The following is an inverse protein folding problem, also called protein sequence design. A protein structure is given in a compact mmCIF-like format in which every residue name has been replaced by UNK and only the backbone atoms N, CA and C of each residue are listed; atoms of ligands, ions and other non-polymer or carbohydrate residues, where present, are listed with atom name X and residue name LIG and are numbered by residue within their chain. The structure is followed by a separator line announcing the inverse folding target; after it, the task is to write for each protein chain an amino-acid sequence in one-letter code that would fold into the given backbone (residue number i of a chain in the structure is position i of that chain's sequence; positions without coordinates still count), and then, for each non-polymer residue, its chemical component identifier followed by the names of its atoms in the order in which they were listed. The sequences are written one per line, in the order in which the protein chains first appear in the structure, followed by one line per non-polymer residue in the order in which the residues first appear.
data_IF_131053073496
#
_entry.id   IF_131053073496
#
_cell.length_a   1.000
_cell.length_b   1.000
_cell.length_c   1.000
_cell.angle_alpha   90.00
_cell.angle_beta   90.00
_cell.angle_gamma   90.00
#
_symmetry.space_group_name_H-M   'P 1'
#
loop_
_entity.id
_entity.type
_entity.pdbx_description
1 polymer ?
#
# COMPACT_ATOMS: atom_id res chain seq x y z
N UNK A 1 68.47 -23.12 -8.77
CA UNK A 1 67.93 -23.52 -10.21
C UNK A 1 66.47 -23.58 -10.66
N UNK A 2 66.06 -22.47 -10.42
CA UNK A 2 64.92 -22.04 -10.62
C UNK A 2 63.93 -22.08 -11.90
N UNK A 3 62.96 -22.97 -12.01
CA UNK A 3 62.42 -23.13 -12.93
C UNK A 3 60.92 -22.44 -13.03
N UNK A 4 60.80 -21.35 -14.11
CA UNK A 4 59.80 -20.35 -13.95
C UNK A 4 58.55 -20.86 -15.18
N UNK A 5 56.96 -21.22 -14.76
CA UNK A 5 56.28 -21.43 -15.45
C UNK A 5 55.58 -20.79 -15.70
N UNK A 6 55.47 -19.86 -16.89
CA UNK A 6 54.07 -18.89 -17.20
C UNK A 6 52.94 -19.25 -16.75
N UNK A 7 52.20 -18.50 -15.71
CA UNK A 7 50.72 -18.84 -15.98
C UNK A 7 49.96 -18.30 -17.48
N UNK A 8 48.99 -18.67 -18.13
CA UNK A 8 48.36 -18.25 -18.98
C UNK A 8 47.18 -17.28 -18.60
N UNK A 9 47.52 -15.95 -19.26
CA UNK A 9 46.32 -15.59 -18.92
C UNK A 9 44.99 -14.81 -19.69
N UNK A 10 44.65 -16.33 -20.21
CA UNK A 10 42.99 -16.54 -20.95
C UNK A 10 42.20 -17.30 -19.91
N UNK A 11 42.45 -17.67 -19.14
CA UNK A 11 41.34 -18.39 -18.59
C UNK A 11 40.44 -17.61 -16.94
N UNK A 12 40.94 -16.16 -16.68
CA UNK A 12 40.35 -15.62 -15.80
C UNK A 12 39.04 -14.76 -16.47
N UNK A 13 39.11 -14.23 -17.80
CA UNK A 13 38.28 -13.83 -18.17
C UNK A 13 36.66 -14.52 -19.14
N UNK A 14 36.54 -16.17 -19.06
CA UNK A 14 35.44 -16.69 -19.22
C UNK A 14 34.56 -16.92 -17.62
N UNK A 15 34.93 -16.53 -16.75
CA UNK A 15 34.51 -16.96 -15.63
C UNK A 15 33.78 -15.80 -15.11
N UNK A 16 34.60 -14.34 -15.40
CA UNK A 16 33.73 -13.32 -15.03
C UNK A 16 32.36 -13.01 -15.77
N UNK A 17 32.18 -13.57 -17.09
CA UNK A 17 31.21 -13.48 -17.85
C UNK A 17 29.70 -13.97 -17.76
N UNK A 18 30.17 -15.39 -17.19
CA UNK A 18 28.83 -16.76 -16.62
C UNK A 18 28.41 -15.41 -15.11
N UNK A 19 29.49 -15.26 -14.29
CA UNK A 19 29.06 -14.61 -12.98
C UNK A 19 27.81 -13.59 -13.04
N UNK A 20 28.50 -12.36 -14.13
CA UNK A 20 27.46 -11.00 -14.51
C UNK A 20 26.15 -11.63 -15.33
N UNK A 21 26.23 -12.61 -15.93
CA UNK A 21 24.66 -13.13 -16.52
C UNK A 21 24.26 -13.38 -15.61
N UNK A 22 24.40 -14.82 -14.77
CA UNK A 22 23.83 -14.67 -13.71
C UNK A 22 23.34 -13.96 -12.58
N UNK A 23 23.78 -13.30 -12.11
CA UNK A 23 23.55 -11.72 -11.15
C UNK A 23 22.53 -11.10 -12.24
N UNK A 24 23.05 -10.66 -13.38
CA UNK A 24 22.16 -10.03 -14.26
C UNK A 24 20.43 -10.43 -14.11
N UNK A 25 20.42 -11.62 -14.32
CA UNK A 25 19.23 -12.61 -14.63
C UNK A 25 18.40 -12.27 -13.15
N UNK A 26 18.93 -12.65 -12.24
CA UNK A 26 18.83 -13.04 -11.06
C UNK A 26 18.08 -11.81 -10.19
N UNK A 27 19.15 -10.36 -10.53
CA UNK A 27 18.64 -9.32 -10.75
C UNK A 27 17.19 -8.90 -11.11
N UNK A 28 17.03 -9.09 -12.63
CA UNK A 28 15.65 -9.22 -13.82
C UNK A 28 14.50 -9.87 -12.89
N UNK A 29 14.73 -11.47 -12.71
CA UNK A 29 13.73 -12.27 -11.74
C UNK A 29 13.37 -11.36 -10.23
N UNK A 30 14.50 -10.69 -9.87
CA UNK A 30 13.80 -10.31 -8.20
C UNK A 30 12.99 -8.74 -8.46
N UNK A 31 13.25 -7.83 -9.29
CA UNK A 31 12.76 -6.84 -10.00
C UNK A 31 11.22 -7.20 -11.02
N UNK A 32 11.46 -8.20 -11.48
CA UNK A 32 10.29 -8.63 -12.48
C UNK A 32 8.82 -8.95 -11.45
N UNK A 33 8.75 -9.84 -10.43
CA UNK A 33 7.95 -10.06 -9.58
C UNK A 33 7.08 -9.19 -8.93
N UNK A 34 7.17 -7.59 -9.10
CA UNK A 34 6.28 -6.99 -8.40
C UNK A 34 5.95 -5.91 -9.10
N UNK A 35 5.10 -6.45 -10.71
CA UNK A 35 3.97 -5.34 -11.43
C UNK A 35 2.99 -5.15 -10.64
N UNK A 36 2.35 -3.65 -10.35
CA UNK A 36 1.64 -3.48 -9.33
C UNK A 36 0.35 -3.99 -10.35
N UNK A 37 -0.63 -3.98 -9.72
CA UNK A 37 -1.82 -4.66 -10.38
C UNK A 37 -2.35 -3.53 -11.53
N UNK A 38 -2.78 -4.04 -12.93
CA UNK A 38 -3.64 -3.34 -13.99
C UNK A 38 -4.63 -2.21 -13.14
N UNK A 39 -4.00 -0.83 -13.49
CA UNK A 39 -5.11 -0.18 -13.06
C UNK A 39 -6.19 0.09 -13.97
N UNK A 40 -7.33 -0.43 -13.55
CA UNK A 40 -8.35 -0.12 -14.59
C UNK A 40 -8.89 1.02 -14.85
N UNK A 41 -9.01 2.32 -15.76
CA UNK A 41 -9.64 3.43 -15.88
C UNK A 41 -10.96 3.16 -15.94
N UNK A 42 -11.82 3.76 -15.51
CA UNK A 42 -13.50 3.81 -15.52
C UNK A 42 -13.64 5.27 -15.86
N UNK A 43 -13.49 5.66 -17.01
CA UNK A 43 -13.43 7.58 -17.39
C UNK A 43 -14.97 7.68 -16.45
N UNK A 44 -14.86 9.13 -16.11
CA UNK A 44 -15.76 9.82 -15.49
C UNK A 44 -17.25 9.28 -14.37
N UNK A 45 -16.27 8.24 -13.41
CA UNK A 45 -16.43 7.96 -11.75
C UNK A 45 -15.94 8.59 -11.27
N UNK A 46 -17.01 8.85 -10.06
CA UNK A 46 -16.40 9.65 -9.16
C UNK A 46 -15.04 9.68 -8.67
N UNK A 47 -14.78 7.74 -8.36
CA UNK A 47 -13.17 6.96 -7.95
C UNK A 47 -11.97 8.14 -9.08
N UNK A 48 -12.78 7.48 -10.31
CA UNK A 48 -11.54 8.51 -11.13
C UNK A 48 -11.29 9.73 -11.15
N UNK A 49 -12.40 10.59 -10.36
CA UNK A 49 -12.22 11.57 -10.52
C UNK A 49 -11.44 12.33 -9.25
N UNK A 50 -11.97 11.87 -8.22
CA UNK A 50 -11.15 11.60 -6.84
C UNK A 50 -9.84 11.38 -6.94
N UNK A 51 -9.57 10.48 -7.57
CA UNK A 51 -8.34 9.46 -7.89
C UNK A 51 -7.65 10.32 -8.84
N UNK A 52 -8.11 11.25 -9.91
CA UNK A 52 -6.99 12.92 -10.52
C UNK A 52 -6.33 13.52 -9.44
N UNK A 53 -6.35 13.68 -7.85
CA UNK A 53 -6.23 14.45 -7.19
C UNK A 53 -4.74 13.65 -6.80
N UNK A 54 -3.83 14.47 -6.43
CA UNK A 54 -2.23 13.95 -6.20
C UNK A 54 -2.58 13.24 -4.59
N UNK A 55 -3.30 14.31 -3.77
CA UNK A 55 -3.73 14.11 -2.49
C UNK A 55 -4.08 12.79 -1.95
N UNK A 56 -5.11 12.16 -3.50
CA UNK A 56 -6.08 10.69 -2.95
C UNK A 56 -5.12 9.71 -3.28
N UNK A 57 -3.87 9.74 -3.97
CA UNK A 57 -3.24 8.70 -4.31
C UNK A 57 -1.76 8.39 -3.61
N UNK A 58 -2.06 7.19 -3.14
CA UNK A 58 -0.97 6.43 -2.09
C UNK A 58 0.12 7.13 -2.25
N UNK A 59 0.48 7.05 -3.88
CA UNK A 59 1.80 6.95 -4.27
C UNK A 59 2.71 8.94 -4.11
N UNK A 60 1.66 9.37 -3.79
CA UNK A 60 2.35 10.84 -3.30
C UNK A 60 2.70 10.86 -2.15
N UNK A 61 2.34 10.18 -1.06
CA UNK A 61 3.15 9.39 0.29
C UNK A 61 4.37 9.07 -0.06
N UNK A 62 5.46 9.99 0.84
CA UNK A 62 6.60 9.10 0.86
C UNK A 62 6.82 7.85 1.55
N UNK A 63 7.50 6.61 1.49
CA UNK A 63 7.20 5.69 2.54
C UNK A 63 8.49 5.74 3.70
N UNK A 64 8.42 6.02 4.45
CA UNK A 64 9.75 6.50 5.32
C UNK A 64 9.04 6.42 6.91
N UNK A 65 9.94 5.75 7.75
CA UNK A 65 9.33 5.51 8.94
C UNK A 65 9.11 6.63 9.22
N UNK A 66 7.99 6.54 10.38
CA UNK A 66 6.91 7.58 11.19
C UNK A 66 7.62 8.18 12.23
N UNK A 67 7.58 9.67 11.59
CA UNK A 67 8.27 10.44 12.75
C UNK A 67 7.50 9.84 14.28
N UNK A 68 8.66 10.31 15.11
CA UNK A 68 8.15 9.78 16.85
C UNK A 68 7.85 11.60 17.27
N UNK A 69 6.69 11.67 16.28
CA UNK A 69 5.66 12.93 17.02
C UNK A 69 5.33 12.53 18.36
N UNK A 70 5.14 13.18 19.26
CA UNK A 70 3.98 13.29 20.36
C UNK A 70 3.04 13.52 20.03
N UNK A 71 2.32 14.21 18.87
CA UNK A 71 1.38 14.46 18.36
C UNK A 71 0.54 13.66 17.81
N UNK A 72 1.42 12.99 17.28
CA UNK A 72 0.80 12.27 16.00
C UNK A 72 0.85 10.82 16.28
N UNK A 73 0.10 9.32 16.27
CA UNK A 73 0.87 8.22 16.53
C UNK A 73 -0.11 7.64 15.20
N UNK A 74 0.68 6.62 15.17
CA UNK A 74 0.67 5.73 14.43
C UNK A 74 -1.25 5.11 14.57
N UNK A 75 -1.63 4.71 12.91
CA UNK A 75 -2.81 4.17 12.71
C UNK A 75 -2.65 2.44 13.54
N UNK A 76 -1.67 1.93 13.95
CA UNK A 76 -1.50 0.69 14.38
C UNK A 76 0.24 0.10 14.64
N UNK A 77 0.81 -1.21 15.02
CA UNK A 77 1.50 -1.31 14.54
C UNK A 77 2.47 -2.10 13.41
N UNK A 78 1.59 -2.10 12.07
CA UNK A 78 1.33 -3.15 10.80
C UNK A 78 0.77 -1.97 10.12
N UNK A 79 1.23 -1.23 9.78
CA UNK A 79 0.70 -0.39 8.70
C UNK A 79 1.27 -0.59 7.02
N UNK A 80 0.38 -0.78 5.87
CA UNK A 80 0.40 -0.95 4.83
C UNK A 80 -0.68 -0.88 3.95
N UNK A 81 -0.14 -0.86 2.65
CA UNK A 81 -1.21 -1.03 1.38
C UNK A 81 -1.01 -2.60 0.61
N UNK A 82 -2.73 -3.46 0.57
CA UNK A 82 -2.92 -5.05 0.28
C UNK A 82 -2.75 -4.13 -1.09
N UNK A 83 -2.28 -5.21 -1.85
CA UNK A 83 -1.71 -5.37 -3.01
C UNK A 83 -2.38 -6.44 -3.72
N UNK A 84 -3.08 -6.92 -5.04
CA UNK A 84 -3.65 -8.23 -5.20
C UNK A 84 -2.41 -8.89 -5.91
N UNK A 85 -2.39 -10.26 -6.07
CA UNK A 85 -1.58 -10.94 -6.82
C UNK A 85 -1.90 -10.86 -8.22
N UNK A 86 -0.81 -11.08 -8.92
CA UNK A 86 -0.76 -10.88 -10.71
C UNK A 86 -1.17 -12.42 -10.20
N UNK A 87 -2.03 -12.79 -11.95
CA UNK A 87 -2.12 -14.05 -12.22
C UNK A 87 -1.50 -15.33 -11.84
N UNK A 88 0.10 -14.55 -12.52
CA UNK A 88 0.94 -15.13 -12.39
C UNK A 88 1.61 -15.55 -11.02
N UNK A 89 1.75 -14.61 -9.53
CA UNK A 89 2.05 -14.62 -8.81
C UNK A 89 0.92 -15.76 -8.44
N UNK A 90 -0.39 -16.32 -8.43
CA UNK A 90 -0.90 -16.86 -8.28
C UNK A 90 -1.32 -18.23 -8.88
N UNK A 91 -1.21 -18.61 -10.08
CA UNK A 91 -0.74 -19.45 -10.80
C UNK A 91 0.88 -20.71 -9.98
N UNK A 92 1.74 -19.31 -9.54
CA UNK A 92 2.88 -19.87 -9.07
C UNK A 92 2.85 -20.30 -7.04
N UNK A 93 1.64 -20.08 -7.05
CA UNK A 93 0.91 -20.38 -5.27
C UNK A 93 -0.32 -19.94 -5.04
N UNK A 94 -1.07 -20.92 -5.59
CA UNK A 94 -2.38 -20.81 -5.32
C UNK A 94 -2.86 -21.05 -3.67
N UNK A 95 -4.17 -20.16 -2.92
CA UNK A 95 -4.57 -19.65 -1.84
C UNK A 95 -5.15 -18.39 -1.93
N UNK A 96 -5.70 -17.90 -0.37
CA UNK A 96 -6.12 -17.00 -0.45
C UNK A 96 -4.47 -16.08 0.65
N UNK A 97 -3.92 -15.54 -0.08
CA UNK A 97 -3.15 -14.57 -0.24
C UNK A 97 -3.14 -12.91 -0.47
N UNK A 98 -2.72 -12.22 -0.03
CA UNK A 98 -2.26 -10.55 -0.80
C UNK A 98 -0.76 -10.30 -0.39
N UNK A 99 -0.19 -9.33 -1.44
CA UNK A 99 0.65 -8.75 -1.07
C UNK A 99 0.64 -7.50 0.07
N UNK A 100 1.59 -7.56 0.78
CA UNK A 100 1.21 -6.70 1.36
C UNK A 100 2.68 -5.50 1.50
N UNK A 101 2.67 -3.90 1.46
CA UNK A 101 3.48 -3.30 1.12
C UNK A 101 3.66 -2.30 2.39
N UNK A 102 4.82 -2.58 3.16
CA UNK A 102 4.80 -2.04 4.60
C UNK A 102 5.26 -0.67 4.45
N UNK A 103 3.93 -0.13 5.44
CA UNK A 103 4.36 1.51 5.54
C UNK A 103 5.13 1.73 7.33
N UNK A 104 4.78 0.87 8.21
CA UNK A 104 5.21 0.86 9.05
C UNK A 104 5.25 -0.79 9.21
N UNK A 105 5.94 -0.75 10.63
CA UNK A 105 6.37 -2.37 11.45
C UNK A 105 6.74 -2.16 12.60
N UNK A 106 6.31 -3.20 13.43
CA UNK A 106 6.45 -3.41 14.75
C UNK A 106 7.99 -2.95 14.87
N UNK A 107 8.27 -2.64 16.16
CA UNK A 107 9.88 -2.30 16.70
C UNK A 107 10.60 -3.22 15.92
N UNK A 108 10.55 -4.44 16.09
CA UNK A 108 11.37 -5.83 15.79
C UNK A 108 11.88 -5.80 14.07
N UNK A 109 11.04 -4.88 13.49
CA UNK A 109 11.37 -5.12 11.82
C UNK A 109 11.21 -3.90 11.00
N UNK A 110 12.35 -2.75 11.13
CA UNK A 110 12.26 -1.81 10.55
C UNK A 110 12.86 -2.29 9.01
N UNK A 111 13.30 -2.83 8.56
CA UNK A 111 14.05 -3.49 7.20
C UNK A 111 13.25 -3.81 6.09
N UNK A 112 11.67 -4.17 6.85
CA UNK A 112 11.14 -3.88 5.97
C UNK A 112 10.23 -3.11 5.20
N UNK A 113 10.54 -1.78 6.17
CA UNK A 113 9.55 -0.49 5.91
C UNK A 113 9.82 -0.14 4.36
N UNK A 114 9.27 -0.16 3.51
CA UNK A 114 8.94 0.09 1.94
C UNK A 114 9.38 -1.64 1.00
N UNK A 115 9.32 -2.34 1.88
CA UNK A 115 9.59 -3.77 1.17
C UNK A 115 7.82 -4.11 0.76
N UNK A 116 7.30 -5.22 -0.14
CA UNK A 116 6.64 -6.08 0.02
C UNK A 116 6.55 -7.03 -0.29
N UNK A 117 6.06 -8.07 1.21
CA UNK A 117 6.35 -9.50 1.57
C UNK A 117 4.44 -9.76 1.86
N UNK A 118 4.67 -11.11 1.43
CA UNK A 118 3.63 -11.35 1.54
C UNK A 118 2.44 -11.80 2.47
N UNK A 119 1.53 -11.27 2.73
CA UNK A 119 0.42 -11.22 3.74
C UNK A 119 -0.39 -12.79 3.63
N UNK A 120 -0.22 -13.68 4.93
CA UNK A 120 -1.05 -15.06 4.99
C UNK A 120 -2.25 -15.01 6.22
N UNK A 121 -3.15 -15.82 6.04
CA UNK A 121 -3.66 -16.11 7.59
C UNK A 121 -2.62 -17.26 8.36
N UNK A 122 -2.94 -16.58 9.78
CA UNK A 122 -2.13 -17.31 10.83
C UNK A 122 -2.77 -19.04 10.53
N UNK A 123 -2.38 -20.29 10.54
CA UNK A 123 -2.55 -21.21 10.79
C UNK A 123 -3.48 -21.26 11.61
N UNK A 124 -4.87 -21.62 11.77
CA UNK A 124 -6.10 -22.18 12.68
C UNK A 124 -6.96 -22.67 12.47
N UNK A 125 -7.74 -23.46 12.84
CA UNK A 125 -8.69 -24.13 12.57
C UNK A 125 -9.94 -23.44 12.14
N UNK A 126 -9.75 -21.77 12.91
CA UNK A 126 -11.17 -21.10 12.37
C UNK A 126 -10.57 -20.17 11.16
N UNK A 127 -9.43 -19.84 10.99
CA UNK A 127 -8.92 -19.65 10.10
C UNK A 127 -9.47 -20.06 8.66
N UNK A 128 -8.73 -21.45 8.37
CA UNK A 128 -9.24 -22.37 7.87
C UNK A 128 -10.49 -22.27 7.54
N UNK A 129 -11.56 -22.21 8.51
CA UNK A 129 -12.97 -22.60 8.30
C UNK A 129 -13.29 -21.39 7.43
N UNK A 130 -12.87 -20.55 8.30
CA UNK A 130 -13.40 -18.97 7.78
C UNK A 130 -13.13 -18.67 6.15
N UNK A 131 -12.10 -19.10 5.78
CA UNK A 131 -11.57 -18.74 4.77
C UNK A 131 -12.05 -19.72 3.76
N UNK A 132 -12.52 -20.93 3.80
CA UNK A 132 -12.92 -22.15 3.21
C UNK A 132 -14.62 -21.51 3.13
N UNK A 133 -15.11 -21.21 3.77
CA UNK A 133 -16.41 -20.63 3.98
C UNK A 133 -17.01 -19.66 2.68
N UNK A 134 -16.00 -18.59 3.30
CA UNK A 134 -16.02 -17.68 2.63
C UNK A 134 -15.48 -17.11 1.08
N UNK A 135 -14.60 -18.11 0.54
CA UNK A 135 -13.96 -18.50 -0.72
C UNK A 135 -15.14 -18.52 -1.96
N UNK A 136 -14.92 -17.94 -2.90
CA UNK A 136 -15.64 -17.96 -4.22
C UNK A 136 -14.80 -17.68 -5.39
N UNK A 137 -15.46 -18.18 -6.51
CA UNK A 137 -15.09 -18.20 -8.00
C UNK A 137 -16.17 -16.71 -7.81
N UNK A 138 -15.82 -16.04 -8.52
CA UNK A 138 -15.94 -14.33 -8.98
C UNK A 138 -16.14 -14.18 -10.81
N UNK A 139 -17.33 -14.57 -11.24
CA UNK A 139 -17.73 -13.76 -12.15
C UNK A 139 -18.75 -13.03 -12.62
N UNK A 140 -18.55 -11.78 -13.16
CA UNK A 140 -19.19 -10.51 -13.67
C UNK A 140 -20.25 -11.28 -14.14
N UNK A 141 -21.83 -10.81 -13.54
CA UNK A 141 -23.13 -10.96 -14.48
C UNK A 141 -23.61 -9.92 -15.11
N UNK A 142 -24.17 -9.90 -15.94
CA UNK A 142 -24.17 -8.60 -16.93
C UNK A 142 -25.05 -7.87 -16.42
N UNK A 143 -25.76 -7.83 -15.00
CA UNK A 143 -25.87 -6.51 -14.20
C UNK A 143 -24.76 -6.17 -13.67
N UNK A 144 -24.03 -6.78 -13.49
CA UNK A 144 -22.36 -5.65 -12.76
C UNK A 144 -22.02 -5.17 -14.15
N UNK A 145 -21.90 -5.76 -15.13
CA UNK A 145 -20.85 -5.10 -16.28
C UNK A 145 -22.25 -3.43 -16.56
N UNK A 146 -23.34 -3.85 -16.43
CA UNK A 146 -24.21 -2.72 -17.11
C UNK A 146 -23.73 -1.70 -15.79
N UNK A 147 -24.01 -1.98 -14.37
CA UNK A 147 -23.36 -1.20 -13.73
C UNK A 147 -21.91 -0.51 -13.68
N UNK A 148 -20.86 -1.25 -14.49
CA UNK A 148 -19.32 -0.76 -14.78
C UNK A 148 -19.44 0.34 -15.87
N UNK A 149 -20.48 -0.04 -16.79
CA UNK A 149 -20.75 0.71 -18.36
C UNK A 149 -21.29 2.07 -17.77
N UNK A 150 -22.34 2.38 -16.79
CA UNK A 150 -22.88 3.42 -16.44
C UNK A 150 -21.43 4.36 -15.12
N UNK A 151 -20.36 3.83 -15.25
CA UNK A 151 -19.58 4.80 -14.34
C UNK A 151 -19.27 3.91 -12.85
N UNK A 152 -20.27 3.29 -12.96
CA UNK A 152 -20.13 2.20 -11.30
C UNK A 152 -18.41 1.91 -10.71
N UNK A 153 -18.49 2.05 -9.62
CA UNK A 153 -17.22 0.98 -8.94
C UNK A 153 -17.42 -0.40 -9.14
N UNK A 154 -16.95 -0.93 -9.45
CA UNK A 154 -17.35 -2.72 -9.44
C UNK A 154 -15.83 -3.06 -9.42
N UNK A 155 -15.76 -3.93 -8.53
CA UNK A 155 -14.42 -4.93 -8.04
C UNK A 155 -13.82 -5.70 -9.56
N UNK A 156 -13.59 -5.16 -11.07
CA UNK A 156 -13.46 -5.12 -11.47
C UNK A 156 -12.06 -6.53 -12.31
N UNK A 157 -10.98 -6.05 -11.11
CA UNK A 157 -9.64 -6.49 -10.94
C UNK A 157 -9.62 -8.57 -10.67
N UNK A 158 -11.38 -8.71 -9.84
CA UNK A 158 -11.35 -10.04 -9.29
C UNK A 158 -12.39 -10.29 -10.63
N UNK A 159 -12.89 -10.31 -11.71
CA UNK A 159 -13.75 -10.72 -12.56
C UNK A 159 -12.68 -11.98 -13.25
N UNK A 160 -13.66 -12.98 -13.52
CA UNK A 160 -12.35 -14.30 -13.80
C UNK A 160 -12.25 -14.80 -12.96
N UNK A 161 -11.96 -14.40 -11.60
CA UNK A 161 -10.82 -14.92 -10.69
C UNK A 161 -11.67 -16.31 -10.23
N UNK A 162 -10.91 -17.25 -9.56
CA UNK A 162 -11.31 -18.86 -8.92
C UNK A 162 -10.75 -18.48 -7.50
N UNK A 163 -11.94 -18.81 -7.01
CA UNK A 163 -11.02 -19.29 -5.34
C UNK A 163 -10.45 -18.08 -4.97
N UNK A 164 -11.19 -17.00 -5.07
CA UNK A 164 -11.31 -15.83 -4.01
C UNK A 164 -11.20 -15.91 -2.71
N UNK A 165 -10.28 -15.72 -2.12
CA UNK A 165 -10.70 -15.96 -0.83
C UNK A 165 -10.93 -14.19 0.12
N UNK A 166 -10.85 -13.93 1.47
CA UNK A 166 -10.80 -12.59 1.73
C UNK A 166 -9.94 -11.81 1.97
N UNK A 167 -8.75 -11.98 1.56
CA UNK A 167 -7.30 -11.16 1.14
C UNK A 167 -7.44 -10.76 0.03
N UNK A 168 -8.01 -11.53 -1.07
CA UNK A 168 -7.49 -10.93 -2.50
C UNK A 168 -8.49 -10.63 -2.47
N UNK A 169 -10.14 -10.67 -1.97
CA UNK A 169 -11.16 -9.97 -2.36
C UNK A 169 -10.97 -8.47 -1.83
N UNK A 170 -10.61 -8.51 -0.30
CA UNK A 170 -10.37 -7.06 0.03
C UNK A 170 -9.20 -6.06 -0.69
N UNK A 171 -8.00 -6.90 -1.28
CA UNK A 171 -6.92 -6.36 -2.10
C UNK A 171 -7.32 -5.86 -3.68
N UNK A 172 -8.56 -6.60 -4.06
CA UNK A 172 -8.63 -6.34 -5.50
C UNK A 172 -10.09 -5.67 -5.47
N UNK A 173 -10.68 -5.09 -4.10
CA UNK A 173 -12.08 -4.44 -4.41
C UNK A 173 -12.16 -3.55 -4.77
N UNK A 174 -11.13 -2.45 -5.47
CA UNK A 174 -10.85 -1.32 -5.73
C UNK A 174 -9.92 -1.42 -7.05
N UNK A 175 -10.36 -0.49 -8.12
CA UNK A 175 -9.77 0.00 -9.31
C UNK A 175 -8.20 -0.44 -9.40
N UNK A 176 -7.53 0.20 -8.31
CA UNK A 176 -6.02 0.20 -8.29
C UNK A 176 -5.20 -0.67 -6.74
N UNK A 177 -4.49 -0.84 -6.86
CA UNK A 177 -4.01 -1.18 -5.01
C UNK A 177 -3.55 0.14 -4.78
N UNK A 178 -4.40 0.71 -3.89
CA UNK A 178 -4.93 1.69 -3.10
C UNK A 178 -5.49 1.29 -1.66
N UNK A 179 -5.79 -0.10 -1.45
CA UNK A 179 -6.67 -0.25 -0.15
C UNK A 179 -5.35 0.23 0.98
N UNK A 180 -5.65 0.79 2.13
CA UNK A 180 -4.36 0.71 3.30
C UNK A 180 -5.29 0.84 4.32
N UNK A 181 -4.68 -0.51 5.27
CA UNK A 181 -4.66 -1.77 6.49
C UNK A 181 -4.33 -1.16 7.54
N UNK A 182 -4.62 -1.36 8.88
CA UNK A 182 -3.80 -2.02 9.58
C UNK A 182 -4.01 -3.56 9.78
N UNK A 183 -2.79 -4.32 10.41
CA UNK A 183 -3.16 -5.49 11.13
C UNK A 183 -3.32 -5.60 12.42
N UNK A 184 -4.00 -6.51 13.16
CA UNK A 184 -4.04 -6.22 14.43
C UNK A 184 -2.97 -8.14 14.76
N UNK A 185 -2.52 -7.62 15.58
CA UNK A 185 -1.40 -8.66 16.07
C UNK A 185 -0.97 -9.46 14.89
N UNK A 186 -0.20 -9.09 13.81
CA UNK A 186 0.19 -9.80 12.81
C UNK A 186 1.59 -10.52 13.31
N UNK A 187 1.74 -11.72 13.13
CA UNK A 187 2.87 -12.43 13.63
C UNK A 187 3.73 -12.75 11.98
N UNK A 188 5.14 -12.47 12.47
CA UNK A 188 6.13 -12.37 11.13
C UNK A 188 6.99 -13.63 11.18
N UNK A 189 6.73 -14.50 10.15
CA UNK A 189 7.54 -16.08 10.01
C UNK A 189 8.23 -15.58 8.87
N UNK A 190 9.37 -17.00 8.65
CA UNK A 190 10.67 -17.23 7.64
C UNK A 190 9.88 -18.40 6.84
N UNK A 191 9.62 -18.16 6.44
CA UNK A 191 9.22 -19.18 5.07
C UNK A 191 10.15 -19.57 4.02
N UNK A 192 10.71 -20.57 3.74
CA UNK A 192 11.55 -21.12 3.07
C UNK A 192 13.06 -19.75 2.49
N UNK A 193 12.97 -19.12 3.57
CA UNK A 193 13.98 -17.93 3.12
C UNK A 193 13.54 -16.31 2.71
N UNK A 194 11.99 -16.62 3.03
CA UNK A 194 11.09 -15.65 2.70
C UNK A 194 10.69 -15.06 3.87
N UNK A 195 10.44 -13.08 3.91
CA UNK A 195 9.89 -13.07 5.13
C UNK A 195 8.09 -12.91 5.11
N UNK A 196 7.31 -13.19 5.61
CA UNK A 196 6.12 -13.40 5.86
C UNK A 196 5.09 -13.26 6.51
N UNK A 197 4.06 -12.23 6.87
CA UNK A 197 3.38 -11.68 7.58
C UNK A 197 2.31 -12.52 7.79
N UNK A 198 1.56 -13.10 8.86
CA UNK A 198 0.73 -13.59 8.88
C UNK A 198 -0.57 -13.06 10.32
N UNK A 199 -1.79 -12.86 9.79
CA UNK A 199 -2.71 -12.29 10.41
C UNK A 199 -3.33 -13.22 10.81
N UNK A 200 -4.58 -13.40 12.32
CA UNK A 200 -5.50 -13.93 12.86
C UNK A 200 -6.69 -13.29 12.31
N UNK A 201 -6.69 -12.21 12.05
CA UNK A 201 -7.86 -11.32 11.93
C UNK A 201 -8.06 -10.22 10.63
N UNK A 202 -9.18 -10.50 10.07
CA UNK A 202 -8.96 -9.56 8.92
C UNK A 202 -8.73 -8.44 8.89
N UNK A 203 -7.62 -7.80 7.46
CA UNK A 203 -6.95 -6.33 7.80
C UNK A 203 -8.06 -5.58 7.84
N UNK A 204 -7.87 -4.60 8.86
CA UNK A 204 -8.82 -3.49 9.12
C UNK A 204 -8.44 -2.15 7.84
N UNK A 205 -9.28 -2.02 7.13
CA UNK A 205 -8.90 -0.53 6.25
C UNK A 205 -8.79 0.81 7.18
N UNK A 206 -7.85 1.62 6.57
CA UNK A 206 -7.61 3.33 7.75
C UNK A 206 -7.89 4.15 6.21
N UNK A 207 -7.73 4.76 6.99
CA UNK A 207 -7.55 6.40 6.22
C UNK A 207 -6.05 6.90 7.20
N UNK A 208 -4.93 7.45 6.23
CA UNK A 208 -3.55 7.54 6.35
C UNK A 208 -2.74 6.56 7.33
N UNK A 209 -1.81 7.03 7.74
CA UNK A 209 -0.68 6.38 8.50
C UNK A 209 -0.11 6.45 9.98
N UNK A 210 -0.71 8.37 10.44
CA UNK A 210 -0.75 8.52 11.55
C UNK A 210 -2.36 9.53 11.36
N UNK A 211 -2.08 9.58 12.78
CA UNK A 211 -3.73 10.37 13.40
C UNK A 211 -3.09 11.26 14.32
N UNK A 212 -3.49 12.60 14.46
CA UNK A 212 -3.33 13.57 15.62
C UNK A 212 -4.98 14.69 16.31
N UNK A 213 -5.42 14.29 17.47
CA UNK A 213 -6.11 15.39 17.77
C UNK A 213 -5.59 16.40 17.68
N UNK A 214 -6.61 17.57 16.88
CA UNK A 214 -6.43 18.80 16.41
C UNK A 214 -7.63 19.82 16.72
N UNK A 215 -7.59 20.98 17.18
CA UNK A 215 -8.35 22.30 17.19
C UNK A 215 -7.77 23.02 15.69
N UNK A 216 -8.85 23.15 15.05
CA UNK A 216 -8.66 24.18 14.00
C UNK A 216 -9.09 25.57 14.89
N UNK A 217 -7.53 26.62 14.54
CA UNK A 217 -7.72 27.55 14.95
C UNK A 217 -8.52 28.61 13.64
N UNK A 218 -8.21 28.46 12.34
CA UNK A 218 -8.51 29.07 11.13
C UNK A 218 -7.48 29.06 9.99
N UNK A 219 -7.71 29.80 8.95
CA UNK A 219 -6.76 30.14 7.59
C UNK A 219 -5.08 30.43 8.74
N UNK A 220 -4.49 29.70 8.01
CA UNK A 220 -2.94 29.88 8.65
C UNK A 220 -2.71 31.34 7.55
N UNK A 221 -2.18 32.31 7.71
CA UNK A 221 -1.76 33.29 7.19
C UNK A 221 -0.21 33.69 6.70
N UNK A 222 0.50 32.73 7.70
CA UNK A 222 1.87 32.92 7.58
C UNK A 222 2.15 31.32 6.01
N UNK A 223 1.27 31.00 5.78
CA UNK A 223 2.15 29.58 4.39
C UNK A 223 1.44 30.81 3.49
N UNK A 224 2.59 31.49 2.82
CA UNK A 224 1.78 31.72 1.44
C UNK A 224 2.24 30.83 -0.01
N UNK A 225 1.28 30.08 -0.01
CA UNK A 225 1.01 28.86 -0.90
C UNK A 225 -0.20 29.48 -2.01
N UNK A 226 0.22 29.68 -3.18
CA UNK A 226 -0.58 29.50 -4.53
C UNK A 226 -2.39 29.04 -3.70
N UNK A 227 -3.77 29.67 -3.89
CA UNK A 227 -4.69 29.35 -3.55
C UNK A 227 -5.36 28.20 -5.01
N UNK A 228 -5.93 27.09 -4.48
CA UNK A 228 -6.13 25.75 -5.72
C UNK A 228 -7.02 27.00 -6.37
N UNK A 229 -7.25 26.52 -8.23
CA UNK A 229 -7.91 27.56 -8.79
C UNK A 229 -9.16 26.10 -9.05
N UNK A 230 -9.52 25.14 -8.55
CA UNK A 230 -10.62 24.47 -8.22
C UNK A 230 -10.89 24.48 -7.29
N UNK A 231 -12.12 24.84 -7.01
CA UNK A 231 -13.27 24.46 -5.39
C UNK A 231 -14.82 24.52 -5.52
N UNK A 232 -15.34 23.75 -4.84
CA UNK A 232 -17.01 23.54 -4.91
C UNK A 232 -17.74 24.68 -4.61
N UNK A 233 -16.68 26.44 -3.81
CA UNK A 233 -17.53 27.62 -3.64
C UNK A 233 -16.84 28.51 -4.85
N UNK A 234 -17.23 29.69 -4.21
CA UNK A 234 -17.28 30.75 -5.18
C UNK A 234 -15.90 31.33 -5.19
N UNK A 235 -15.71 31.51 -6.59
CA UNK A 235 -14.02 31.92 -6.48
C UNK A 235 -13.82 33.44 -5.39
N UNK A 236 -12.58 33.74 -5.27
CA UNK A 236 -11.60 32.96 -5.19
C UNK A 236 -11.46 31.86 -4.59
N UNK A 237 -11.12 30.93 -4.85
CA UNK A 237 -10.43 29.75 -3.27
C UNK A 237 -10.42 29.96 -2.18
N UNK A 238 -10.75 29.35 -1.37
CA UNK A 238 -10.23 29.51 0.29
C UNK A 238 -8.93 28.45 -0.35
N UNK A 239 -7.92 29.08 0.58
CA UNK A 239 -6.61 28.37 1.18
C UNK A 239 -7.13 27.00 1.77
N UNK A 240 -6.12 26.22 1.09
CA UNK A 240 -5.99 24.65 1.79
C UNK A 240 -5.49 24.89 3.33
N UNK A 241 -4.69 25.91 3.69
CA UNK A 241 -3.69 26.06 5.11
C UNK A 241 -4.32 26.06 6.44
N UNK A 242 -4.62 25.90 7.12
CA UNK A 242 -5.42 26.13 8.77
C UNK A 242 -4.19 25.80 9.91
N UNK A 243 -3.97 26.83 10.33
CA UNK A 243 -3.38 27.17 11.81
C UNK A 243 -3.99 25.70 13.04
N UNK A 244 -3.66 24.75 13.01
CA UNK A 244 -4.87 24.03 13.95
C UNK A 244 -3.28 23.93 15.76
N UNK A 245 -4.12 23.27 16.73
CA UNK A 245 -3.89 23.79 17.75
C UNK A 245 -3.44 22.03 18.09
N UNK A 246 -2.68 20.97 18.47
CA UNK A 246 -2.64 20.05 19.02
C UNK A 246 -3.52 19.76 20.68
N UNK A 247 -3.89 18.89 20.25
CA UNK A 247 -4.35 18.02 21.94
C UNK A 247 -3.20 17.86 22.40
N UNK A 248 -3.22 18.30 23.85
CA UNK A 248 -2.11 17.71 24.80
C UNK A 248 -2.48 16.50 26.03
N UNK A 249 -2.17 15.32 25.79
CA UNK A 249 -2.51 14.42 26.94
C UNK A 249 -1.94 14.42 28.08
N UNK A 250 -1.45 14.94 28.70
CA UNK A 250 -0.71 15.27 29.85
C UNK A 250 -1.18 16.63 30.51
N UNK A 251 -2.12 17.54 29.52
CA UNK A 251 -2.92 18.78 30.42
C UNK A 251 -4.41 18.42 30.12
N UNK A 252 -4.58 17.22 29.11
CA UNK A 252 -6.23 16.81 28.84
C UNK A 252 -7.04 18.16 27.94
N UNK A 253 -5.87 18.97 27.18
CA UNK A 253 -6.68 20.05 26.76
C UNK A 253 -6.07 20.37 24.67
N UNK A 254 -6.77 20.94 24.45
CA UNK A 254 -5.70 21.81 23.31
C UNK A 254 -4.95 23.09 23.49
N UNK A 255 -3.63 22.84 24.10
CA UNK A 255 -2.84 23.61 24.60
C UNK A 255 -1.59 22.59 24.13
N UNK A 256 -1.63 21.89 23.31
CA UNK A 256 0.14 21.45 22.37
C UNK A 256 0.38 22.72 21.40
N UNK A 257 1.44 21.91 20.82
CA UNK A 257 1.80 23.24 19.78
C UNK A 257 0.95 23.25 18.77
N UNK A 258 1.35 24.19 17.87
CA UNK A 258 0.81 24.91 16.79
C UNK A 258 1.41 24.64 15.56
N UNK A 259 0.92 23.96 14.39
CA UNK A 259 1.34 24.06 13.45
C UNK A 259 0.20 24.35 12.14
N UNK A 260 1.12 24.90 11.17
CA UNK A 260 0.27 24.60 9.72
C UNK A 260 -0.23 23.18 9.61
N UNK A 261 -1.38 22.72 9.11
CA UNK A 261 -2.28 22.16 8.05
C UNK A 261 -3.03 21.52 7.31
N UNK A 262 -2.38 20.98 6.05
CA UNK A 262 -3.06 21.06 4.83
C UNK A 262 -4.10 19.98 4.66
N UNK A 263 -5.77 20.79 4.48
CA UNK A 263 -6.61 20.17 4.11
C UNK A 263 -6.95 20.42 3.10
N UNK A 264 -6.81 19.33 1.99
CA UNK A 264 -7.52 19.79 0.49
C UNK A 264 -8.27 19.59 0.36
N UNK A 265 -8.80 20.65 -1.43
CA UNK A 265 -10.45 20.27 -1.10
C UNK A 265 -10.56 18.87 -2.15
N UNK A 266 -11.69 18.72 -1.75
CA UNK A 266 -11.67 17.44 -3.30
C UNK A 266 -12.00 17.82 -4.27
N UNK A 267 -12.00 17.47 -5.77
CA UNK A 267 -13.32 17.95 -6.53
C UNK A 267 -14.04 17.98 -6.89
N UNK A 268 -14.91 18.61 -7.72
CA UNK A 268 -16.09 18.60 -7.49
C UNK A 268 -16.75 16.85 -8.44
N UNK A 269 -17.66 16.24 -7.80
CA UNK A 269 -17.94 15.05 -8.49
C UNK A 269 -19.27 15.72 -9.50
#
# INVERSE_FOLDING_TARGET
MAIFLPCRVSQCRRFGLFCALALGAIALVVLGRLTPGVAVDIPNSNYSLAQAQPFNQVANYPIQPLPTSANLRPNGQWLGRLILPSEQDYAAQPGDWAWFEVWHGAEGAPDLVGQTVRLTWKPSQANSLYVETVTRDIEFSQQAENFLANGNVVPIRLNGRRQVGPLQSLAGARLQDDVTVRLVDPGLTNQAGEMVLQTSLEPIQITGREYGLVKILGPDPTVNAPLPTECPGPQPCPTEFFQVQFYDTATGGFTGPRAPCRIPQQPML
#
